data_IF_953473155678
#
_entry.id   IF_953473155678
#
_cell.length_a   1.000
_cell.length_b   1.000
_cell.length_c   1.000
_cell.angle_alpha   90.00
_cell.angle_beta   90.00
_cell.angle_gamma   90.00
#
_symmetry.space_group_name_H-M   'P 1'
#
loop_
_entity.id
_entity.type
_entity.pdbx_description
1 polymer ?
#
# COMPACT_ATOMS: atom_id res chain seq x y z
N UNK A 1 7.78 -58.99 -1.40
CA UNK A 1 6.79 -58.76 -0.82
C UNK A 1 6.66 -57.57 -0.22
N UNK A 2 6.28 -56.04 -0.43
CA UNK A 2 6.22 -55.23 -0.04
C UNK A 2 5.10 -55.08 1.27
N UNK A 3 5.68 -54.93 2.40
CA UNK A 3 5.16 -55.45 3.71
C UNK A 3 3.79 -54.15 3.70
N UNK A 4 3.09 -54.13 4.05
CA UNK A 4 1.68 -52.94 3.42
C UNK A 4 1.83 -52.23 5.00
N UNK A 5 2.61 -52.61 6.18
CA UNK A 5 2.99 -51.84 7.19
C UNK A 5 4.10 -50.75 6.98
N UNK A 6 5.33 -51.01 6.07
CA UNK A 6 6.12 -50.05 5.53
C UNK A 6 5.16 -49.07 4.04
N UNK A 7 4.99 -49.51 3.31
CA UNK A 7 3.51 -48.53 3.06
C UNK A 7 3.04 -47.25 3.76
N UNK A 8 2.37 -47.48 4.95
CA UNK A 8 1.43 -46.79 5.53
C UNK A 8 2.66 -46.18 5.92
N UNK A 9 3.66 -46.33 7.02
CA UNK A 9 4.53 -45.35 7.70
C UNK A 9 5.16 -44.20 6.83
N UNK A 10 5.32 -44.75 5.53
CA UNK A 10 5.69 -43.50 4.24
C UNK A 10 4.70 -42.63 3.88
N UNK A 11 3.59 -42.87 3.62
CA UNK A 11 2.53 -42.54 3.44
C UNK A 11 2.06 -41.50 4.60
N UNK A 12 2.10 -41.64 5.70
CA UNK A 12 2.04 -40.96 6.93
C UNK A 12 3.24 -40.40 7.05
N UNK A 13 4.18 -40.26 6.91
CA UNK A 13 5.57 -39.22 6.47
C UNK A 13 5.10 -38.35 5.86
N UNK A 14 5.04 -38.55 4.73
CA UNK A 14 4.72 -37.46 3.47
C UNK A 14 3.48 -36.50 3.87
N UNK A 15 2.44 -37.00 4.63
CA UNK A 15 1.39 -35.54 5.42
C UNK A 15 1.40 -35.00 6.18
N UNK A 16 2.74 -35.03 7.38
CA UNK A 16 2.89 -34.56 8.42
C UNK A 16 3.86 -33.44 7.91
N UNK A 17 4.83 -33.85 7.13
CA UNK A 17 5.47 -32.62 6.41
C UNK A 17 4.86 -31.14 5.45
N UNK A 18 3.51 -32.12 4.91
CA UNK A 18 3.27 -31.69 4.06
C UNK A 18 2.37 -29.75 4.77
N UNK A 19 2.33 -29.91 6.52
CA UNK A 19 1.33 -29.50 7.15
C UNK A 19 2.13 -27.88 7.37
N UNK A 20 3.51 -27.92 7.65
CA UNK A 20 4.54 -27.16 8.55
C UNK A 20 5.11 -26.28 7.08
N UNK A 21 4.52 -25.82 6.53
CA UNK A 21 4.86 -25.00 5.00
C UNK A 21 3.96 -23.54 5.42
N UNK A 22 2.97 -24.21 5.68
CA UNK A 22 2.18 -22.67 6.04
C UNK A 22 2.09 -21.89 7.16
N UNK A 23 3.56 -21.08 6.90
CA UNK A 23 3.80 -20.21 8.18
C UNK A 23 3.24 -18.68 6.99
N UNK A 24 2.60 -18.55 7.23
CA UNK A 24 1.91 -17.25 6.69
C UNK A 24 3.02 -15.87 7.34
N UNK A 25 4.12 -15.86 6.52
CA UNK A 25 4.85 -14.46 6.70
C UNK A 25 4.36 -13.97 6.42
N UNK A 26 3.12 -13.21 6.00
CA UNK A 26 2.36 -12.26 6.11
C UNK A 26 2.43 -10.80 6.44
N UNK A 27 3.67 -10.20 7.29
CA UNK A 27 3.47 -8.83 8.02
C UNK A 27 2.01 -8.37 8.00
N UNK A 28 1.66 -7.82 8.77
CA UNK A 28 0.35 -6.98 9.00
C UNK A 28 0.71 -6.07 8.37
N UNK A 29 0.59 -5.79 6.78
CA UNK A 29 0.25 -4.60 5.97
C UNK A 29 0.09 -3.27 6.85
N UNK A 30 0.63 -2.24 7.27
CA UNK A 30 0.09 -0.98 7.67
C UNK A 30 -0.65 -0.36 7.14
N UNK A 31 -1.84 -0.36 7.33
CA UNK A 31 -2.15 1.20 7.36
C UNK A 31 -1.72 2.28 7.62
N UNK A 32 -1.42 3.52 7.01
CA UNK A 32 -1.53 4.97 7.40
C UNK A 32 -2.79 5.52 6.93
N UNK A 33 -3.73 5.99 7.63
CA UNK A 33 -4.45 7.14 7.39
C UNK A 33 -3.76 8.56 7.79
N UNK A 34 -4.06 9.31 6.46
CA UNK A 34 -3.54 11.02 7.34
C UNK A 34 -4.64 11.53 6.73
N UNK A 35 -4.63 12.68 7.43
CA UNK A 35 -5.71 13.93 7.45
C UNK A 35 -4.71 15.16 7.49
N UNK A 36 -3.71 15.52 6.44
CA UNK A 36 -3.51 16.76 6.60
C UNK A 36 -4.01 18.16 5.71
N UNK A 37 -3.75 19.12 6.54
CA UNK A 37 -4.39 20.56 5.63
C UNK A 37 -3.24 21.59 6.30
N UNK A 38 -2.27 21.94 4.88
CA UNK A 38 -1.15 22.68 5.46
C UNK A 38 -0.96 23.68 4.45
N UNK A 39 -1.06 25.30 4.97
CA UNK A 39 -0.89 26.48 3.71
C UNK A 39 0.88 26.55 3.24
N UNK A 40 1.10 26.11 2.16
CA UNK A 40 2.95 25.94 2.33
C UNK A 40 3.25 26.59 0.87
N UNK A 41 3.63 27.27 1.03
CA UNK A 41 4.23 28.18 -0.53
C UNK A 41 5.16 27.59 -1.32
N UNK A 42 4.37 26.43 -2.60
CA UNK A 42 5.52 26.16 -3.31
C UNK A 42 6.21 24.97 -3.23
N UNK A 43 5.34 23.77 -2.95
CA UNK A 43 5.67 22.14 -2.89
C UNK A 43 4.49 21.94 -3.65
N UNK A 44 5.68 20.72 -3.97
CA UNK A 44 4.94 19.68 -5.58
C UNK A 44 4.36 18.88 -4.24
N UNK A 45 3.17 18.11 -4.91
CA UNK A 45 2.02 17.35 -4.93
C UNK A 45 2.80 15.74 -4.13
N UNK A 46 3.78 15.34 -4.85
CA UNK A 46 4.38 14.25 -4.33
C UNK A 46 4.99 14.75 -2.92
N UNK A 47 6.05 16.07 -2.97
CA UNK A 47 6.88 15.84 -1.55
C UNK A 47 5.83 15.84 -0.67
N UNK A 48 4.55 16.68 -0.72
CA UNK A 48 3.68 16.91 0.50
C UNK A 48 3.32 15.33 1.26
N UNK A 49 3.24 14.44 0.04
CA UNK A 49 2.64 13.05 0.21
C UNK A 49 4.27 12.19 1.23
N UNK A 50 4.69 12.81 0.73
CA UNK A 50 6.04 11.67 1.10
C UNK A 50 6.43 12.37 2.81
N UNK A 51 6.24 13.34 3.14
CA UNK A 51 6.11 13.85 4.20
C UNK A 51 5.16 13.53 5.33
N UNK A 52 3.78 13.30 4.96
CA UNK A 52 2.65 13.03 5.35
C UNK A 52 2.80 11.31 5.86
N UNK A 53 3.54 10.56 5.01
CA UNK A 53 3.46 9.31 5.38
C UNK A 53 4.89 8.67 6.91
N UNK A 54 5.46 9.39 6.35
CA UNK A 54 7.05 9.39 7.08
C UNK A 54 7.63 7.90 6.92
N UNK A 55 7.79 8.13 5.83
CA UNK A 55 8.01 6.78 4.78
C UNK A 55 9.93 7.10 4.79
N UNK A 56 10.44 6.32 4.61
CA UNK A 56 11.94 6.03 4.59
C UNK A 56 12.11 5.91 3.06
N UNK A 57 11.27 5.38 2.07
CA UNK A 57 11.47 5.13 0.47
C UNK A 57 10.61 5.85 -0.13
N UNK A 58 10.82 6.14 -1.18
CA UNK A 58 9.89 7.23 -1.99
C UNK A 58 8.80 6.27 -2.37
N UNK A 59 7.48 5.74 -2.30
CA UNK A 59 6.66 5.68 -2.48
C UNK A 59 6.27 5.24 -3.92
N UNK A 60 5.81 4.28 -4.96
CA UNK A 60 5.73 4.43 -6.22
C UNK A 60 4.58 5.17 -6.33
N UNK A 61 3.91 5.77 -7.12
CA UNK A 61 2.85 6.51 -6.62
C UNK A 61 2.74 7.29 -7.98
N UNK A 62 1.26 6.40 -8.79
CA UNK A 62 1.21 6.71 -10.18
C UNK A 62 -0.20 7.85 -10.34
N UNK A 63 -0.75 8.82 -11.21
CA UNK A 63 -1.25 9.76 -11.32
C UNK A 63 -2.60 8.93 -11.91
N UNK A 64 -3.94 8.81 -11.57
CA UNK A 64 -5.21 8.18 -11.92
C UNK A 64 -6.09 8.59 -12.24
N UNK A 65 -6.44 10.09 -11.63
CA UNK A 65 -7.28 11.17 -11.72
C UNK A 65 -6.74 12.13 -11.47
N UNK A 66 -7.34 13.19 -12.29
CA UNK A 66 -7.38 14.45 -11.83
C UNK A 66 -8.83 15.16 -12.46
N UNK A 67 -8.95 16.21 -11.33
CA UNK A 67 -10.38 16.85 -11.44
C UNK A 67 -10.19 18.15 -10.65
N UNK A 68 -10.87 19.15 -11.61
CA UNK A 68 -11.15 20.58 -10.70
C UNK A 68 -12.32 20.66 -10.74
N UNK A 69 -13.12 20.70 -9.29
CA UNK A 69 -14.09 21.12 -9.26
C UNK A 69 -14.66 22.85 -9.68
N UNK A 70 -15.78 22.85 -9.34
CA UNK A 70 -16.77 24.38 -9.88
C UNK A 70 -16.20 25.14 -8.59
N UNK A 71 -15.31 24.70 -7.62
CA UNK A 71 -15.09 25.84 -6.48
C UNK A 71 -13.77 26.16 -6.79
N UNK A 72 -12.89 25.40 -7.41
CA UNK A 72 -11.69 25.67 -8.11
C UNK A 72 -10.34 24.77 -7.43
N UNK A 73 -10.38 23.87 -6.26
CA UNK A 73 -10.24 22.91 -6.49
C UNK A 73 -9.69 21.62 -7.13
N UNK A 74 -8.50 21.29 -7.12
CA UNK A 74 -7.78 20.64 -7.92
C UNK A 74 -7.84 19.30 -6.92
N UNK A 75 -8.14 18.32 -7.62
CA UNK A 75 -8.85 16.68 -6.68
C UNK A 75 -7.77 15.73 -7.63
N UNK A 76 -6.80 15.44 -6.42
CA UNK A 76 -5.60 14.24 -7.29
C UNK A 76 -5.61 13.15 -6.92
N UNK A 77 -6.20 12.07 -7.64
CA UNK A 77 -6.20 10.63 -7.26
C UNK A 77 -4.84 9.95 -7.49
N UNK A 78 -3.91 8.98 -6.50
CA UNK A 78 -2.91 8.66 -6.98
C UNK A 78 -3.15 7.19 -6.31
N UNK A 79 -2.55 6.15 -7.34
CA UNK A 79 -2.35 4.62 -7.12
C UNK A 79 -1.01 4.45 -6.49
N UNK A 80 -1.25 3.42 -5.01
CA UNK A 80 0.68 2.99 -4.78
C UNK A 80 0.13 1.63 -5.37
N UNK A 81 1.83 1.45 -6.12
CA UNK A 81 2.36 0.48 -5.96
C UNK A 81 3.91 0.17 -5.10
N UNK A 82 4.15 -0.85 -5.76
CA UNK A 82 5.42 -1.65 -5.16
C UNK A 82 6.15 -3.02 -5.76
N UNK A 83 7.35 -2.19 -6.48
CA UNK A 83 7.75 -3.22 -7.64
C UNK A 83 7.09 -3.78 -8.73
N UNK A 84 6.23 -2.34 -8.91
CA UNK A 84 5.28 -2.10 -10.25
C UNK A 84 4.21 -2.83 -10.07
N UNK A 85 3.91 -4.01 -8.97
CA UNK A 85 2.66 -4.10 -8.35
C UNK A 85 1.59 -3.45 -7.56
N UNK A 86 0.33 -2.98 -8.45
CA UNK A 86 -0.78 -2.06 -8.13
C UNK A 86 -0.80 -2.74 -6.32
N UNK A 87 -0.95 -1.59 -5.06
CA UNK A 87 -0.84 -1.86 -3.86
C UNK A 87 -2.20 -1.96 -3.57
N UNK A 88 -3.60 -3.10 -3.35
CA UNK A 88 -4.99 -2.71 -2.95
C UNK A 88 -4.94 -2.16 -1.72
N UNK A 89 -5.66 -1.07 -2.46
CA UNK A 89 -5.88 -0.19 -0.80
C UNK A 89 -5.44 1.91 -0.62
N UNK A 90 -4.71 1.20 -1.43
CA UNK A 90 -3.39 2.34 -1.33
C UNK A 90 -3.85 3.03 -2.24
N UNK A 91 -4.86 3.88 -1.89
CA UNK A 91 -5.28 4.94 -2.91
C UNK A 91 -5.33 6.83 -2.19
N UNK A 92 -4.44 7.46 -2.54
CA UNK A 92 -4.02 8.60 -1.88
C UNK A 92 -5.05 9.88 -2.62
N UNK A 93 -5.72 10.51 -1.53
CA UNK A 93 -5.90 12.32 -2.61
C UNK A 93 -5.82 13.06 -2.06
N UNK A 94 -4.97 14.00 -2.87
CA UNK A 94 -4.40 15.34 -2.94
C UNK A 94 -5.50 16.69 -3.06
N UNK A 95 -5.94 17.29 -2.33
CA UNK A 95 -6.23 18.26 -2.60
C UNK A 95 -5.99 19.72 -2.69
N UNK A 96 -5.83 20.27 -3.47
CA UNK A 96 -5.00 21.47 -4.05
C UNK A 96 -6.27 22.93 -4.58
N UNK A 97 -6.13 23.65 -2.76
CA UNK A 97 -6.84 25.23 -3.58
C UNK A 97 -5.55 26.03 -3.81
N UNK A 98 -6.22 27.02 -4.74
CA UNK A 98 -5.53 28.32 -5.06
C UNK A 98 -4.62 28.55 -3.71
N UNK A 99 -3.71 29.45 -4.15
CA UNK A 99 -2.44 30.07 -3.01
C UNK A 99 -1.56 29.19 -2.18
N UNK A 100 -1.43 28.02 -2.77
CA UNK A 100 -0.85 26.78 -1.93
C UNK A 100 -0.90 26.39 -0.75
N UNK A 101 -2.60 26.46 -1.37
CA UNK A 101 -3.45 25.14 0.24
C UNK A 101 -3.30 23.80 -0.09
N UNK A 102 -2.90 23.05 0.36
CA UNK A 102 -3.02 21.73 0.17
C UNK A 102 -3.13 20.28 0.99
N UNK A 103 -4.84 19.86 1.54
CA UNK A 103 -5.21 18.89 1.63
C UNK A 103 -5.19 17.86 1.63
N UNK A 104 -4.14 17.10 1.64
CA UNK A 104 -3.91 15.69 1.75
C UNK A 104 -4.51 14.32 2.94
N UNK A 105 -5.26 13.42 2.04
CA UNK A 105 -5.95 12.43 2.54
C UNK A 105 -6.20 11.22 1.87
N UNK A 106 -6.15 9.95 2.63
CA UNK A 106 -6.01 8.64 1.99
C UNK A 106 -5.20 7.72 2.85
N UNK A 107 -4.85 6.18 2.53
CA UNK A 107 -4.72 5.53 2.88
C UNK A 107 -3.22 5.20 2.40
N UNK A 108 -2.27 5.08 3.28
CA UNK A 108 -0.92 4.77 2.53
C UNK A 108 -0.97 2.79 2.84
N UNK A 109 -0.35 2.15 2.50
CA UNK A 109 -0.44 0.61 2.71
C UNK A 109 1.71 0.84 2.85
N UNK A 110 1.83 0.80 4.24
CA UNK A 110 3.33 0.19 4.29
C UNK A 110 3.75 -1.24 4.12
N UNK A 111 4.63 -1.29 2.88
CA UNK A 111 4.53 -2.36 2.69
C UNK A 111 6.22 -2.42 2.76
N UNK A 112 6.99 -3.65 3.21
CA UNK A 112 8.41 -4.10 4.07
C UNK A 112 8.83 -4.47 2.66
#
# INVERSE_FOLDING_TARGET
MCNKLQLLIVVFSFITYGVYGQKDGKSPLKQINYNISETQASRTSSSLLMEAIDVEVEPEVKLINKKVDQHGFTHQKYQQYHNGIKVMGGVQTIHAFRDNNYKISGAFIAVD
#
